data_IF_560354052656
#
_entry.id   IF_560354052656
#
_cell.length_a   1.000
_cell.length_b   1.000
_cell.length_c   1.000
_cell.angle_alpha   90.00
_cell.angle_beta   90.00
_cell.angle_gamma   90.00
#
_symmetry.space_group_name_H-M   'P 1'
#
loop_
_entity.id
_entity.type
_entity.pdbx_description
1 polymer ?
#
# COMPACT_ATOMS: atom_id res chain seq x y z
N UNK A 1 10.02 -5.13 2.70
CA UNK A 1 8.90 -4.36 1.98
C UNK A 1 9.64 -4.54 0.43
N UNK A 2 8.80 -5.52 -0.20
CA UNK A 2 9.08 -5.37 -2.19
C UNK A 2 8.33 -4.34 -2.85
N UNK A 3 9.08 -3.61 -3.83
CA UNK A 3 8.74 -2.88 -4.85
C UNK A 3 8.17 -3.42 -5.79
N UNK A 4 7.21 -3.57 -5.87
CA UNK A 4 6.34 -4.05 -6.88
C UNK A 4 5.69 -2.74 -8.07
N UNK A 5 6.19 -2.98 -8.99
CA UNK A 5 6.12 -1.51 -10.34
C UNK A 5 4.46 -2.04 -10.83
N UNK A 6 3.97 -1.48 -11.33
CA UNK A 6 2.30 -1.26 -12.41
C UNK A 6 2.65 -1.83 -13.48
N UNK A 7 1.92 -2.94 -13.90
CA UNK A 7 2.10 -3.66 -15.12
C UNK A 7 0.97 -3.48 -16.18
N UNK A 8 0.05 -2.14 -16.11
CA UNK A 8 -0.51 -1.51 -16.52
C UNK A 8 -0.75 -0.29 -16.50
N UNK A 9 -1.01 0.39 -17.60
CA UNK A 9 -0.65 1.65 -17.71
C UNK A 9 -1.52 2.36 -18.52
N UNK A 10 -2.14 3.52 -18.40
CA UNK A 10 -2.82 4.69 -19.63
C UNK A 10 -1.68 4.63 -20.89
N UNK A 11 -0.44 4.53 -21.22
CA UNK A 11 0.61 5.07 -21.98
C UNK A 11 0.32 3.81 -22.96
N UNK A 12 -0.14 2.44 -22.56
CA UNK A 12 -0.71 1.65 -22.92
C UNK A 12 -1.89 1.29 -23.44
N UNK A 13 -2.94 1.79 -23.49
CA UNK A 13 -4.12 2.01 -23.44
C UNK A 13 -5.12 1.41 -22.52
N UNK A 14 -4.60 0.76 -21.55
CA UNK A 14 -4.92 0.24 -19.97
C UNK A 14 -5.01 1.11 -19.29
N UNK A 15 -6.25 1.24 -18.46
CA UNK A 15 -6.55 1.42 -17.15
C UNK A 15 -5.06 0.77 -16.13
N UNK A 16 -5.01 1.83 -15.35
CA UNK A 16 -3.18 1.75 -14.28
C UNK A 16 -3.84 0.86 -13.17
N UNK A 17 -2.56 0.28 -12.65
CA UNK A 17 -2.67 -0.84 -11.48
C UNK A 17 -2.25 -0.32 -10.21
N UNK A 18 -1.94 0.89 -9.91
CA UNK A 18 -0.81 1.75 -9.30
C UNK A 18 -1.61 1.28 -7.65
N UNK A 19 -2.92 1.43 -7.76
CA UNK A 19 -3.41 0.79 -6.16
C UNK A 19 -3.13 -1.26 -6.07
N UNK A 20 -3.22 -1.74 -6.82
CA UNK A 20 -2.84 -3.21 -6.55
C UNK A 20 -1.23 -3.01 -6.44
N UNK A 21 -0.31 -2.44 -7.51
CA UNK A 21 0.91 -2.10 -6.97
C UNK A 21 1.31 -2.32 -5.91
N UNK A 22 0.70 -0.96 -5.02
CA UNK A 22 0.77 -0.45 -4.07
C UNK A 22 0.74 -1.09 -2.60
N UNK A 23 -0.20 -1.94 -3.07
CA UNK A 23 -0.65 -3.47 -1.94
C UNK A 23 -0.15 -4.33 -2.24
N UNK A 24 0.35 -5.01 -2.99
CA UNK A 24 1.33 -5.88 -3.34
C UNK A 24 3.05 -5.68 -2.57
N UNK A 25 3.24 -4.56 -3.02
CA UNK A 25 4.65 -3.38 -2.38
C UNK A 25 4.25 -3.61 -0.78
N UNK A 26 3.34 -3.06 -0.16
CA UNK A 26 3.06 -3.24 1.16
C UNK A 26 3.14 -4.31 2.26
N UNK A 27 2.42 -5.39 1.55
CA UNK A 27 1.81 -6.63 1.90
C UNK A 27 2.85 -8.04 1.47
N UNK A 28 3.68 -7.40 0.83
CA UNK A 28 4.67 -8.43 0.42
C UNK A 28 4.33 -9.66 -0.55
N UNK A 29 3.33 -9.21 -1.13
CA UNK A 29 2.70 -10.08 -2.27
C UNK A 29 2.98 -10.06 -3.60
N UNK A 30 2.60 -11.32 -4.31
CA UNK A 30 2.75 -10.96 -5.91
C UNK A 30 1.46 -10.12 -6.18
N UNK A 31 2.10 -9.22 -7.25
CA UNK A 31 0.44 -8.59 -8.14
C UNK A 31 -1.10 -8.97 -8.46
N UNK A 32 -0.78 -10.60 -8.99
CA UNK A 32 -1.41 -11.72 -9.66
C UNK A 32 -2.28 -11.83 -8.38
N UNK A 33 -1.84 -11.49 -7.43
CA UNK A 33 -2.73 -11.88 -5.67
C UNK A 33 -3.76 -11.03 -5.60
N UNK A 34 -3.61 -9.50 -6.15
CA UNK A 34 -4.32 -8.52 -5.88
C UNK A 34 -5.70 -8.56 -6.83
N UNK A 35 -6.80 -8.15 -6.67
CA UNK A 35 -7.56 -7.81 -7.71
C UNK A 35 -7.60 -7.00 -8.32
N UNK A 36 -7.77 -6.89 -9.99
CA UNK A 36 -7.68 -6.00 -10.75
C UNK A 36 -8.87 -4.80 -11.01
N UNK A 37 -8.27 -3.96 -9.37
CA UNK A 37 -9.30 -2.98 -9.01
C UNK A 37 -9.65 -1.72 -10.37
N UNK A 38 -8.50 -1.38 -11.05
CA UNK A 38 -8.77 -0.91 -12.46
C UNK A 38 -9.65 -0.85 -13.20
N UNK A 39 -10.23 -1.91 -13.43
CA UNK A 39 -11.35 -2.39 -14.00
C UNK A 39 -12.95 -2.63 -13.42
N UNK A 40 -12.29 -2.12 -12.22
CA UNK A 40 -14.29 -1.95 -11.36
C UNK A 40 -14.25 -0.65 -11.51
N UNK A 41 -15.81 0.04 -11.22
CA UNK A 41 -16.44 0.72 -11.14
C UNK A 41 -16.13 1.40 -9.56
N UNK A 42 -16.26 2.82 -9.90
CA UNK A 42 -16.25 3.72 -8.49
C UNK A 42 -16.96 3.10 -7.25
N UNK A 43 -18.81 2.76 -7.50
CA UNK A 43 -19.09 2.02 -6.23
C UNK A 43 -18.55 0.35 -6.38
N UNK A 44 -18.03 -0.12 -7.13
CA UNK A 44 -17.96 -1.78 -6.93
C UNK A 44 -16.13 -1.68 -5.88
N UNK A 45 -14.95 -1.06 -6.39
CA UNK A 45 -13.86 -1.27 -6.46
C UNK A 45 -13.67 -1.52 -4.53
N UNK A 46 -14.58 -0.16 -3.96
CA UNK A 46 -14.05 -0.69 -2.45
C UNK A 46 -14.52 -1.94 -1.43
N UNK A 47 -15.80 -2.17 -2.00
CA UNK A 47 -16.42 -3.69 -1.21
C UNK A 47 -15.46 -4.61 -1.99
N UNK A 48 -14.79 -4.55 -3.22
CA UNK A 48 -14.01 -5.36 -3.67
C UNK A 48 -12.69 -5.90 -2.86
N UNK A 49 -12.47 -4.42 -2.18
CA UNK A 49 -10.72 -4.78 -1.80
C UNK A 49 -11.45 -4.81 0.09
N UNK A 50 -11.97 -4.52 0.79
CA UNK A 50 -12.54 -4.96 1.81
C UNK A 50 -12.85 -6.49 1.71
N UNK A 51 -13.85 -7.18 0.73
CA UNK A 51 -14.21 -8.48 0.81
C UNK A 51 -12.73 -9.10 0.96
N UNK A 52 -11.73 -9.41 -0.63
CA UNK A 52 -10.62 -9.69 -0.61
C UNK A 52 -9.39 -9.45 0.47
N UNK A 53 -9.34 -8.42 1.23
CA UNK A 53 -8.51 -8.31 2.37
C UNK A 53 -8.92 -9.32 3.38
N UNK A 54 -10.29 -9.22 3.58
CA UNK A 54 -10.70 -9.96 5.03
C UNK A 54 -10.65 -11.32 4.46
N UNK A 55 -10.82 -12.06 3.47
CA UNK A 55 -10.87 -13.13 2.87
C UNK A 55 -8.72 -13.69 2.81
N UNK A 56 -8.16 -12.58 2.64
CA UNK A 56 -6.83 -12.70 2.70
C UNK A 56 -6.30 -12.61 4.05
N UNK A 57 -6.86 -12.54 5.10
CA UNK A 57 -6.29 -11.75 6.35
C UNK A 57 -5.78 -11.04 6.89
N UNK A 58 -6.46 -9.68 6.02
CA UNK A 58 -5.95 -8.27 6.19
C UNK A 58 -7.36 -7.85 6.93
N UNK A 59 -6.87 -6.86 7.48
CA UNK A 59 -8.07 -5.58 7.21
C UNK A 59 -7.58 -4.10 6.91
N UNK A 60 -8.24 -3.41 6.21
CA UNK A 60 -8.10 -2.43 5.60
C UNK A 60 -8.85 -0.94 6.25
N UNK A 61 -8.21 -0.16 6.10
CA UNK A 61 -8.25 1.34 7.22
C UNK A 61 -8.11 2.52 6.61
N UNK A 62 -8.84 3.21 5.61
CA UNK A 62 -9.04 4.25 5.10
C UNK A 62 -8.71 5.57 6.61
N UNK A 63 -7.86 6.47 6.65
CA UNK A 63 -7.41 7.37 7.08
C UNK A 63 -6.82 8.63 6.78
N UNK A 64 -7.19 9.60 7.08
CA UNK A 64 -6.65 11.35 7.11
C UNK A 64 -4.98 11.97 7.93
N UNK A 65 -5.06 10.67 8.68
CA UNK A 65 -3.83 10.75 9.74
C UNK A 65 -2.81 9.84 9.10
N UNK A 66 -1.59 10.19 8.97
CA UNK A 66 -0.33 9.45 8.74
C UNK A 66 -0.09 7.83 9.32
N UNK A 67 -0.47 7.31 8.78
CA UNK A 67 -0.22 5.89 9.50
C UNK A 67 1.59 5.43 10.16
N UNK A 68 1.39 4.71 11.01
CA UNK A 68 3.12 4.22 11.17
C UNK A 68 3.19 3.32 10.09
N UNK A 69 4.92 3.13 10.00
CA UNK A 69 5.10 1.70 9.34
C UNK A 69 4.50 2.03 7.83
N UNK A 70 4.83 1.11 6.73
CA UNK A 70 4.44 0.86 5.05
C UNK A 70 3.34 1.38 5.49
N UNK A 71 2.40 2.03 4.31
CA UNK A 71 0.82 2.10 3.61
C UNK A 71 1.37 2.56 2.46
N UNK A 72 -0.30 3.05 1.85
CA UNK A 72 -0.47 3.74 0.76
C UNK A 72 -1.10 4.74 0.95
N UNK A 73 -0.75 5.95 0.29
CA UNK A 73 -1.06 7.10 0.32
C UNK A 73 -1.88 7.34 -1.15
N UNK A 74 -2.97 7.69 -0.59
CA UNK A 74 -3.99 8.10 -2.21
C UNK A 74 -4.27 9.45 -2.15
N UNK A 75 -4.02 10.01 -3.46
CA UNK A 75 -4.01 11.50 -3.81
C UNK A 75 -4.11 11.99 -5.18
N UNK A 76 -4.28 13.21 -5.54
CA UNK A 76 -4.64 13.28 -7.01
C UNK A 76 -3.49 14.20 -7.96
N UNK A 77 -2.84 13.27 -8.98
CA UNK A 77 -1.84 13.61 -10.51
C UNK A 77 -1.97 15.16 -10.52
N UNK A 78 -1.40 16.01 -11.11
CA UNK A 78 -1.42 17.32 -11.75
C UNK A 78 -2.43 17.11 -12.20
N UNK A 79 -2.49 16.28 -13.55
CA UNK A 79 -3.64 15.80 -14.86
C UNK A 79 -5.20 15.09 -14.59
N UNK A 80 -5.33 15.51 -12.85
CA UNK A 80 -6.44 14.98 -12.03
C UNK A 80 -6.85 13.70 -11.74
N UNK A 81 -6.14 13.01 -12.30
CA UNK A 81 -6.47 11.72 -11.62
C UNK A 81 -6.14 11.31 -10.39
N UNK A 82 -6.78 9.50 -9.70
CA UNK A 82 -6.28 9.82 -8.33
C UNK A 82 -5.19 9.01 -8.51
N UNK A 83 -4.06 8.81 -7.69
CA UNK A 83 -2.82 8.08 -7.87
C UNK A 83 -2.48 7.35 -6.25
N UNK A 84 -1.60 6.18 -6.59
CA UNK A 84 -1.48 5.60 -5.04
C UNK A 84 -0.04 5.04 -5.17
N UNK A 85 0.17 5.63 -4.24
CA UNK A 85 1.72 5.60 -3.71
C UNK A 85 1.96 4.75 -2.71
N UNK A 86 3.28 4.28 -2.39
CA UNK A 86 3.97 3.55 -1.07
C UNK A 86 4.43 5.08 -0.07
N UNK A 87 3.92 5.05 0.88
CA UNK A 87 4.45 5.92 1.84
C UNK A 87 4.81 5.26 3.13
N UNK A 88 5.92 6.15 3.82
CA UNK A 88 6.37 5.11 5.21
C UNK A 88 6.48 6.40 5.85
N UNK A 89 5.58 6.16 7.16
CA UNK A 89 5.29 7.17 8.04
C UNK A 89 4.43 8.45 7.45
N UNK A 90 3.88 8.26 6.50
CA UNK A 90 2.98 9.45 5.95
C UNK A 90 4.01 9.83 5.23
N UNK A 91 5.20 9.53 4.87
CA UNK A 91 6.15 10.28 4.11
C UNK A 91 6.34 9.39 2.39
N UNK A 92 6.16 10.00 1.23
CA UNK A 92 6.53 9.53 0.15
C UNK A 92 7.82 8.25 0.16
N UNK A 93 7.81 7.55 -0.55
CA UNK A 93 8.56 6.04 -0.41
C UNK A 93 8.56 5.69 -1.69
N UNK A 94 7.93 5.58 -2.71
CA UNK A 94 8.01 4.88 -3.72
C UNK A 94 7.03 5.12 -4.52
N UNK A 95 7.14 5.61 -5.97
CA UNK A 95 5.83 4.98 -6.65
C UNK A 95 5.72 3.89 -7.27
N UNK A 96 4.80 3.47 -7.72
CA UNK A 96 4.72 2.09 -8.27
C UNK A 96 4.82 2.32 -10.01
N UNK A 97 4.29 3.53 -10.59
CA UNK A 97 4.55 3.87 -12.00
C UNK A 97 5.83 4.18 -12.39
N UNK A 98 7.08 3.96 -11.77
CA UNK A 98 8.04 4.50 -11.72
C UNK A 98 8.84 5.51 -12.09
N UNK A 99 7.52 6.68 -12.08
CA UNK A 99 8.05 7.85 -12.10
C UNK A 99 8.72 8.62 -11.22
N UNK A 100 8.65 8.31 -10.27
CA UNK A 100 9.20 9.08 -8.78
C UNK A 100 8.54 10.06 -8.20
N UNK A 101 7.07 10.09 -8.94
CA UNK A 101 5.85 11.19 -8.74
C UNK A 101 5.36 10.99 -7.62
N UNK A 102 5.58 11.96 -6.47
CA UNK A 102 3.94 11.87 -5.89
C UNK A 102 2.64 12.48 -6.60
N UNK A 103 1.53 12.58 -6.17
CA UNK A 103 0.57 13.43 -5.88
C UNK A 103 0.47 14.64 -5.87
N UNK A 104 0.04 15.87 -6.37
CA UNK A 104 0.04 17.33 -5.85
C UNK A 104 -0.91 17.81 -4.68
N UNK A 105 -1.96 16.92 -4.43
CA UNK A 105 -2.75 16.75 -3.19
C UNK A 105 -3.05 15.64 -2.57
N UNK A 106 -2.69 15.35 -1.59
CA UNK A 106 -2.98 14.81 -0.52
C UNK A 106 -4.43 14.13 -0.37
N UNK A 107 -5.35 12.98 -0.14
CA UNK A 107 -6.61 12.89 -0.24
C UNK A 107 -6.69 12.31 1.53
N UNK A 108 -6.15 10.94 1.27
CA UNK A 108 -6.25 10.22 2.61
C UNK A 108 -4.98 8.74 2.49
N UNK A 109 -4.61 7.99 3.12
CA UNK A 109 -4.37 6.85 3.30
C UNK A 109 -5.01 5.61 3.70
N UNK A 110 -4.73 4.41 2.67
CA UNK A 110 -5.19 2.89 2.40
C UNK A 110 -4.22 2.66 3.87
N UNK A 111 -4.12 2.16 4.85
CA UNK A 111 -3.55 1.32 6.01
C UNK A 111 -4.01 -0.36 5.83
N UNK A 112 -3.15 -1.19 5.83
CA UNK A 112 -3.13 -2.36 5.44
C UNK A 112 -2.70 -3.48 6.58
N UNK A 113 -3.43 -4.36 7.22
CA UNK A 113 -2.52 -4.79 8.37
C UNK A 113 -3.17 -6.01 8.18
N UNK A 114 -2.62 -6.97 8.88
CA UNK A 114 -3.08 -8.17 9.12
C UNK A 114 -3.96 -8.49 10.65
N UNK A 115 -4.80 -9.37 10.18
CA UNK A 115 -5.67 -9.07 11.48
C UNK A 115 -5.36 -10.43 12.70
N UNK A 116 -4.83 -11.37 12.15
CA UNK A 116 -3.87 -11.82 13.56
C UNK A 116 -2.64 -11.35 14.02
N UNK A 117 -2.93 -11.18 15.13
CA UNK A 117 -1.93 -9.81 16.13
C UNK A 117 -0.44 -10.48 15.77
N UNK A 118 -0.07 -12.11 16.05
CA UNK A 118 1.10 -12.20 15.93
C UNK A 118 1.75 -12.61 14.39
N UNK A 119 1.12 -11.91 13.44
CA UNK A 119 1.55 -11.65 11.96
C UNK A 119 1.46 -10.01 11.30
N UNK A 120 1.63 -9.10 12.42
CA UNK A 120 1.71 -7.73 12.91
C UNK A 120 3.42 -7.61 11.98
N UNK A 121 3.32 -6.86 11.16
CA UNK A 121 5.28 -6.91 10.76
C UNK A 121 5.51 -5.71 11.93
N UNK A 122 6.39 -6.32 12.82
CA UNK A 122 6.92 -5.37 14.11
C UNK A 122 7.48 -3.61 13.45
N UNK A 123 6.66 -3.22 13.83
CA UNK A 123 7.75 -1.66 13.61
C UNK A 123 8.60 -1.56 12.98
N UNK A 124 9.66 -1.29 12.30
CA UNK A 124 10.87 -1.44 12.10
C UNK A 124 11.89 -1.54 13.61
N UNK A 125 12.68 -2.32 13.64
CA UNK A 125 13.85 -2.62 14.48
C UNK A 125 14.74 -1.19 14.63
N UNK A 126 14.37 -0.03 14.98
CA UNK A 126 15.43 1.35 15.07
C UNK A 126 16.92 -0.13 15.25
N UNK A 127 17.70 0.17 14.14
CA UNK A 127 19.06 -0.36 13.96
C UNK A 127 19.88 0.87 15.01
N UNK A 128 20.16 0.77 16.09
CA UNK A 128 20.36 1.80 16.67
C UNK A 128 21.08 0.98 17.89
N UNK A 129 22.23 0.51 17.82
CA UNK A 129 23.23 -0.13 18.86
C UNK A 129 22.53 -0.10 20.66
N UNK A 130 22.34 -1.37 20.75
CA UNK A 130 21.66 -2.08 22.27
C UNK A 130 22.18 -3.67 22.48
N UNK A 131 22.89 -3.73 23.30
CA UNK A 131 23.20 -5.04 23.90
C UNK A 131 21.97 -5.05 24.68
N UNK A 132 20.92 -6.27 25.02
CA UNK A 132 20.71 -6.91 25.78
C UNK A 132 21.20 -8.49 25.82
N UNK A 133 22.20 -9.12 25.98
CA UNK A 133 22.71 -10.47 26.69
C UNK A 133 21.22 -10.56 27.42
N UNK A 134 20.36 -12.24 27.41
CA UNK A 134 20.56 -12.90 28.45
C UNK A 134 19.51 -13.84 27.56
N UNK A 135 20.15 -14.95 27.17
CA UNK A 135 19.38 -16.47 27.74
C UNK A 135 18.85 -17.24 29.00
N UNK A 136 17.54 -17.51 29.25
CA UNK A 136 18.03 -18.77 29.86
C UNK A 136 18.21 -18.98 31.25
N UNK A 137 17.20 -19.13 32.20
CA UNK A 137 16.14 -20.00 32.65
C UNK A 137 14.83 -19.67 33.28
#
# INVERSE_FOLDING_TARGET
MIKVFTTKSKSKGENGNCLAASLASVLELQIEQIPQFENMTKDTWKDALFEWASKSGYAIRFTKNPPVGFAIGVGIHPEGEFHAVVVLNGEFFFDPNGSDEFYETHRYYIDAFHTDPSMQIPPYLDSGDGLIVQNAI
#
